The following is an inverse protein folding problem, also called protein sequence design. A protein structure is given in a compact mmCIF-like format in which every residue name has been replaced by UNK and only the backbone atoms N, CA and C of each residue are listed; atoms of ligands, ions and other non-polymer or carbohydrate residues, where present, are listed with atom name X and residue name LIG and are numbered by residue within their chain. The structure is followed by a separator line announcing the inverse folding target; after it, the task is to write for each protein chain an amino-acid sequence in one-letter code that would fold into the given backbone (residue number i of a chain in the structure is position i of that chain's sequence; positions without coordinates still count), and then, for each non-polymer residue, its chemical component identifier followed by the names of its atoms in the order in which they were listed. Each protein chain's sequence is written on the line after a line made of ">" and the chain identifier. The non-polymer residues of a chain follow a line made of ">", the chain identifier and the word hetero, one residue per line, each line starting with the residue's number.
data_IF_351083532798
#
_entry.id   IF_351083532798
#
_cell.length_a   1.000
_cell.length_b   1.000
_cell.length_c   1.000
_cell.angle_alpha   90.00
_cell.angle_beta   90.00
_cell.angle_gamma   90.00
#
_symmetry.space_group_name_H-M   'P 1'
#
loop_
_entity.id
_entity.type
_entity.pdbx_description
1 polymer ?
#
# COMPACT_ATOMS: atom_id res chain seq x y z
N UNK A 1 8.64 11.94 2.40
CA UNK A 1 8.46 11.84 0.93
C UNK A 1 7.41 12.86 0.77
N UNK A 2 7.39 13.87 -1.16
CA UNK A 2 6.34 15.14 -0.81
C UNK A 2 5.39 14.52 -1.85
N UNK A 3 4.03 14.31 -1.79
CA UNK A 3 2.90 13.48 -2.32
C UNK A 3 1.50 13.94 -1.79
N UNK A 4 0.57 14.01 -2.31
CA UNK A 4 -0.90 13.64 -1.94
C UNK A 4 -0.83 12.49 -1.20
N UNK A 5 -1.79 11.98 -0.21
CA UNK A 5 -1.85 10.60 0.34
C UNK A 5 -3.48 10.97 0.00
N UNK A 6 -3.70 9.43 -0.90
CA UNK A 6 -4.73 9.22 -1.44
C UNK A 6 -5.55 7.77 -0.41
N UNK A 7 -6.67 7.25 -0.46
CA UNK A 7 -7.46 5.92 -0.11
C UNK A 7 -7.66 5.10 -1.63
N UNK A 8 -6.50 4.11 -1.78
CA UNK A 8 -6.89 3.61 -3.20
C UNK A 8 -7.64 2.29 -3.19
N UNK A 9 -8.15 1.70 -4.16
CA UNK A 9 -8.78 0.49 -3.89
C UNK A 9 -7.32 -1.15 -3.86
N UNK A 10 -7.49 -1.89 -3.12
CA UNK A 10 -6.48 -2.60 -2.24
C UNK A 10 -5.98 -3.48 -3.70
N UNK A 11 -7.27 -4.02 -4.43
CA UNK A 11 -7.13 -4.84 -5.93
C UNK A 11 -5.89 -4.15 -6.81
N UNK A 12 -6.25 -2.59 -6.81
CA UNK A 12 -5.07 -1.34 -7.83
C UNK A 12 -4.07 -1.17 -7.21
N UNK A 13 -4.11 -1.18 -5.81
CA UNK A 13 -2.64 -0.93 -5.31
C UNK A 13 -1.81 -2.71 -5.09
N UNK A 14 -2.63 -3.71 -5.53
CA UNK A 14 -1.87 -5.03 -5.48
C UNK A 14 -1.47 -5.18 -6.92
N UNK A 15 -1.71 -4.82 -7.97
CA UNK A 15 -1.35 -4.34 -9.53
C UNK A 15 -0.45 -3.75 -9.56
N UNK A 16 -0.70 -2.91 -9.13
CA UNK A 16 0.82 -1.89 -9.45
C UNK A 16 2.25 -2.77 -8.30
N UNK A 17 1.70 -3.14 -7.06
CA UNK A 17 3.03 -3.88 -6.45
C UNK A 17 3.26 -4.78 -7.13
N UNK A 18 2.55 -5.63 -8.46
CA UNK A 18 2.96 -7.14 -8.74
C UNK A 18 3.55 -6.57 -10.09
N UNK A 19 3.70 -4.98 -10.68
CA UNK A 19 4.54 -4.44 -11.49
C UNK A 19 5.41 -3.64 -11.58
N UNK A 20 5.98 -3.95 -9.83
CA UNK A 20 6.97 -3.24 -9.17
C UNK A 20 6.54 -1.38 -9.15
N UNK A 21 5.74 -0.86 -9.55
CA UNK A 21 5.37 0.42 -9.24
C UNK A 21 4.54 0.68 -8.19
N UNK A 22 4.26 0.10 -7.13
CA UNK A 22 3.47 0.27 -6.18
C UNK A 22 3.84 1.91 -5.06
N UNK A 23 2.91 2.56 -4.83
CA UNK A 23 3.24 3.53 -4.04
C UNK A 23 2.87 3.37 -2.81
N UNK A 24 3.92 4.03 -1.88
CA UNK A 24 4.60 3.86 -0.89
C UNK A 24 3.12 4.20 -0.01
N UNK A 25 3.02 3.03 1.17
CA UNK A 25 1.73 2.80 2.15
C UNK A 25 2.10 3.37 3.70
N UNK A 26 1.00 4.35 4.18
CA UNK A 26 0.93 4.69 5.44
C UNK A 26 0.13 3.28 6.31
N UNK A 27 0.94 3.03 6.82
CA UNK A 27 -0.10 1.54 7.46
C UNK A 27 -0.98 2.28 8.87
N UNK A 28 -0.87 2.65 9.40
CA UNK A 28 -1.42 3.60 10.35
C UNK A 28 -2.97 4.46 9.49
N UNK A 29 -3.31 4.26 8.45
CA UNK A 29 -3.66 5.02 7.45
C UNK A 29 -4.36 3.73 6.25
N UNK A 30 -3.98 2.89 6.53
CA UNK A 30 -4.29 1.64 5.58
C UNK A 30 -5.90 0.83 6.56
N UNK A 31 -7.11 0.49 5.71
CA UNK A 31 -7.94 -0.34 6.58
C UNK A 31 -7.43 -1.83 6.27
N UNK A 32 -7.51 -2.40 8.07
CA UNK A 32 -7.29 -3.57 7.61
C UNK A 32 -7.60 -5.00 7.12
N UNK A 33 -9.08 -4.93 6.49
CA UNK A 33 -9.83 -5.46 5.38
C UNK A 33 -8.86 -5.57 3.98
N UNK A 34 -8.15 -4.44 3.55
CA UNK A 34 -6.64 -4.62 3.10
C UNK A 34 -6.33 -6.12 2.88
N UNK A 35 -5.76 -6.21 4.05
CA UNK A 35 -5.48 -8.05 4.22
C UNK A 35 -5.92 -9.12 4.04
N UNK A 36 -7.46 -9.24 3.28
CA UNK A 36 -7.80 -9.52 2.72
C UNK A 36 -7.65 -9.75 1.16
N UNK A 37 -6.76 -9.22 0.81
CA UNK A 37 -6.09 -9.27 -0.62
C UNK A 37 -4.79 -8.95 -0.79
N UNK A 38 -4.36 -8.19 -0.05
CA UNK A 38 -2.63 -8.03 0.11
C UNK A 38 -2.41 -7.83 1.26
N UNK A 39 -0.91 -9.07 1.39
CA UNK A 39 -0.17 -9.57 2.39
C UNK A 39 0.45 -8.54 3.40
N UNK A 40 0.55 -8.53 4.66
CA UNK A 40 1.07 -7.63 5.61
C UNK A 40 2.40 -7.33 5.37
N UNK A 41 3.45 -8.18 4.82
CA UNK A 41 4.37 -8.62 4.59
C UNK A 41 4.95 -6.98 3.00
N UNK A 42 4.11 -7.44 2.00
CA UNK A 42 4.24 -6.33 1.10
C UNK A 42 3.82 -5.14 1.45
N UNK A 43 2.63 -5.00 2.39
CA UNK A 43 2.70 -3.53 2.94
C UNK A 43 3.56 -3.16 3.57
N UNK A 44 4.21 -3.85 4.54
CA UNK A 44 5.69 -3.37 5.31
C UNK A 44 6.44 -3.35 4.38
N UNK A 45 6.89 -4.09 3.43
CA UNK A 45 7.78 -3.90 2.48
C UNK A 45 7.87 -2.60 1.57
N UNK A 46 6.34 -1.62 1.07
CA UNK A 46 6.35 -0.95 1.02
C UNK A 46 5.97 0.33 1.69
N UNK A 47 6.20 0.04 3.16
CA UNK A 47 5.73 1.13 4.12
C UNK A 47 6.98 2.85 4.24
N UNK A 48 5.70 3.47 3.84
CA UNK A 48 6.26 4.76 3.89
C UNK A 48 7.41 4.97 5.22
N UNK A 49 8.78 5.29 4.80
CA UNK A 49 9.72 5.51 6.18
C UNK A 49 9.51 7.04 6.16
N UNK A 50 9.66 7.51 7.63
CA UNK A 50 10.06 9.04 7.38
C UNK A 50 11.30 9.06 7.61
#
# INVERSE_FOLDING_TARGET
>A
VAGDHWCLCASRWLEASEDGCAPPVILNATHEGALEIITMADLEYHQLQK
#
